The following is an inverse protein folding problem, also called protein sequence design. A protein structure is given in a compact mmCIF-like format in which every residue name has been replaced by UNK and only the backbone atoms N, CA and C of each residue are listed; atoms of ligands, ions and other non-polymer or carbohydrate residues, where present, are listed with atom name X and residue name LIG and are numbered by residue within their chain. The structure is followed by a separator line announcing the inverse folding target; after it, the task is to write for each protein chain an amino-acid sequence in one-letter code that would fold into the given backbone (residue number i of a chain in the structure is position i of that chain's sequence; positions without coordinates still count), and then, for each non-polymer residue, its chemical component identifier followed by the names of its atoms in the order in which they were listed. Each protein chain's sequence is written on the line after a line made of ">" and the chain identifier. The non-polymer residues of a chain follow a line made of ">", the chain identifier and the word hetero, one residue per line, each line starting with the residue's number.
data_IF_636468300912
#
_entry.id   IF_636468300912
#
_cell.length_a   1.000
_cell.length_b   1.000
_cell.length_c   1.000
_cell.angle_alpha   90.00
_cell.angle_beta   90.00
_cell.angle_gamma   90.00
#
_symmetry.space_group_name_H-M   'P 1'
#
loop_
_entity.id
_entity.type
_entity.pdbx_description
1 polymer ?
#
# COMPACT_ATOMS: atom_id res chain seq x y z
N UNK A 1 -10.40 10.03 -3.64
CA UNK A 1 -10.98 9.67 -2.57
C UNK A 1 -9.70 9.33 -1.56
N UNK A 2 -9.72 9.35 -0.09
CA UNK A 2 -8.65 9.65 0.64
C UNK A 2 -8.49 8.29 1.30
N UNK A 3 -7.30 7.79 1.67
CA UNK A 3 -7.08 6.91 2.46
C UNK A 3 -6.05 6.71 2.82
N UNK A 4 -5.78 5.74 4.08
CA UNK A 4 -4.49 5.84 5.36
C UNK A 4 -3.48 5.07 4.37
N UNK A 5 -2.26 5.21 4.54
CA UNK A 5 -1.24 4.21 4.13
C UNK A 5 -0.89 4.15 5.56
N UNK A 6 -0.12 2.67 6.15
CA UNK A 6 0.55 2.53 6.81
C UNK A 6 1.50 1.60 6.65
N UNK A 7 3.09 1.62 6.67
CA UNK A 7 4.30 1.04 6.40
C UNK A 7 5.04 0.56 7.13
N UNK A 8 5.21 -0.73 7.29
CA UNK A 8 6.12 -1.71 8.02
C UNK A 8 7.41 -2.19 7.56
N UNK A 9 8.41 -2.52 8.56
CA UNK A 9 9.65 -2.82 8.48
C UNK A 9 10.34 -1.93 7.21
N UNK A 10 11.63 -2.17 6.52
CA UNK A 10 12.21 -1.63 5.22
C UNK A 10 11.50 -0.50 4.68
N UNK A 11 10.21 -0.68 4.85
CA UNK A 11 9.27 0.35 3.60
C UNK A 11 9.30 1.54 4.37
N UNK A 12 8.81 1.50 5.51
CA UNK A 12 8.55 2.70 6.85
C UNK A 12 9.56 3.68 6.62
N UNK A 13 10.93 3.00 6.31
CA UNK A 13 12.08 4.02 6.23
C UNK A 13 11.92 4.79 5.36
N UNK A 14 11.25 4.73 3.84
CA UNK A 14 11.21 5.79 2.85
C UNK A 14 9.62 6.36 3.07
N UNK A 15 8.96 5.14 3.16
CA UNK A 15 7.33 5.55 3.15
C UNK A 15 6.91 5.87 4.65
N UNK A 16 6.10 7.06 4.78
CA UNK A 16 6.35 7.71 6.27
C UNK A 16 4.44 7.52 6.15
N UNK A 17 4.01 7.32 7.40
CA UNK A 17 2.62 7.07 7.29
C UNK A 17 1.63 8.39 6.92
N UNK A 18 1.02 8.12 5.95
CA UNK A 18 0.44 9.69 5.40
C UNK A 18 -0.91 9.19 5.13
N UNK A 19 -1.80 9.99 4.68
CA UNK A 19 -2.82 9.99 4.17
C UNK A 19 -2.62 10.35 2.61
N UNK A 20 -3.20 9.18 1.35
CA UNK A 20 -3.26 10.30 0.27
C UNK A 20 -4.56 10.03 -0.18
N UNK A 21 -4.94 11.36 -1.34
CA UNK A 21 -5.87 11.52 -2.16
C UNK A 21 -5.63 10.62 -3.37
N UNK A 22 -6.21 9.11 -3.79
CA UNK A 22 -6.50 8.55 -4.71
C UNK A 22 -7.73 8.81 -5.72
N UNK A 23 -7.71 10.16 -6.16
CA UNK A 23 -9.06 10.35 -6.78
C UNK A 23 -9.34 9.18 -8.08
N UNK A 24 -8.44 8.78 -8.87
CA UNK A 24 -8.38 8.51 -9.84
C UNK A 24 -8.60 6.54 -9.89
N UNK A 25 -8.03 5.91 -8.82
CA UNK A 25 -7.76 4.68 -8.07
C UNK A 25 -8.85 3.65 -7.90
N UNK A 26 -9.14 3.56 -7.86
CA UNK A 26 -10.34 2.44 -7.53
C UNK A 26 -10.02 1.16 -6.72
N UNK A 27 -9.11 0.52 -7.18
CA UNK A 27 -8.50 -0.89 -6.70
C UNK A 27 -6.87 -1.13 -6.32
N UNK A 28 -6.68 -2.26 -5.98
CA UNK A 28 -5.72 -2.47 -5.22
C UNK A 28 -4.56 -2.68 -6.41
N UNK A 29 -4.66 -2.66 -7.63
CA UNK A 29 -3.64 -3.07 -8.85
C UNK A 29 -2.89 -1.45 -9.06
N UNK A 30 -4.08 -0.73 -9.37
CA UNK A 30 -3.98 0.76 -10.04
C UNK A 30 -3.22 1.23 -8.73
N UNK A 31 -3.48 1.12 -7.68
CA UNK A 31 -2.62 1.92 -6.39
C UNK A 31 -1.49 1.41 -6.30
N UNK A 32 -1.48 -0.16 -6.71
CA UNK A 32 -0.12 -0.38 -6.61
C UNK A 32 0.84 0.26 -7.89
N UNK A 33 0.35 0.45 -8.79
CA UNK A 33 0.91 1.37 -10.08
C UNK A 33 1.08 2.92 -9.57
N UNK A 34 0.59 3.16 -8.78
CA UNK A 34 0.43 4.89 -8.45
C UNK A 34 1.34 5.42 -7.28
N UNK A 35 1.61 4.16 -6.54
CA UNK A 35 2.75 4.15 -5.21
C UNK A 35 3.72 3.93 -5.85
N UNK A 36 4.09 3.15 -7.22
CA UNK A 36 5.21 3.03 -7.30
C UNK A 36 5.68 3.83 -7.98
N UNK A 37 5.31 5.15 -8.92
CA UNK A 37 5.08 6.11 -9.01
C UNK A 37 5.41 7.34 -8.21
N UNK A 38 5.10 7.68 -6.87
CA UNK A 38 5.38 7.87 -6.25
C UNK A 38 6.56 7.83 -4.98
N UNK A 39 6.93 6.50 -4.74
CA UNK A 39 7.80 5.55 -4.36
C UNK A 39 9.03 4.79 -4.97
N UNK A 40 9.53 5.27 -6.02
CA UNK A 40 10.04 4.17 -6.78
C UNK A 40 10.87 3.48 -6.76
N UNK A 41 11.33 3.68 -4.99
CA UNK A 41 12.46 2.38 -4.52
C UNK A 41 11.13 0.99 -4.23
N UNK A 42 9.97 1.33 -4.32
CA UNK A 42 8.88 0.30 -3.86
C UNK A 42 8.93 -1.03 -5.31
N UNK A 43 9.68 -0.62 -6.34
CA UNK A 43 9.59 -1.37 -7.58
C UNK A 43 10.61 -2.38 -7.20
N UNK A 44 11.58 -1.84 -6.58
CA UNK A 44 12.83 -2.90 -6.07
C UNK A 44 12.68 -3.80 -4.67
N UNK A 45 11.49 -3.81 -4.39
CA UNK A 45 11.00 -4.39 -3.30
C UNK A 45 9.85 -5.40 -3.69
N UNK A 46 10.07 -6.51 -2.91
CA UNK A 46 8.52 -7.61 -3.13
C UNK A 46 8.04 -6.84 -1.82
N UNK A 47 6.39 -6.86 -1.73
CA UNK A 47 6.17 -6.19 -0.98
C UNK A 47 4.32 -7.20 -1.19
N UNK A 48 3.78 -7.36 -0.22
CA UNK A 48 1.97 -7.03 -0.24
C UNK A 48 1.33 -5.89 0.43
N UNK A 49 -0.05 -5.93 0.34
CA UNK A 49 -0.92 -5.37 0.87
C UNK A 49 -1.66 -5.83 2.13
N UNK A 50 -2.31 -5.01 2.60
CA UNK A 50 -3.26 -5.91 3.54
C UNK A 50 -4.58 -4.29 3.28
N UNK A 51 -5.76 -4.69 3.12
CA UNK A 51 -6.59 -3.63 2.95
C UNK A 51 -7.81 -4.34 4.72
N UNK A 52 -7.18 -3.05 5.60
CA UNK A 52 -8.72 -2.70 6.45
C UNK A 52 -7.87 -4.41 7.22
N UNK A 53 -7.17 -4.58 7.66
CA UNK A 53 -6.33 -5.40 8.65
C UNK A 53 -6.39 -7.28 7.70
N UNK A 54 -6.74 -7.30 6.13
CA UNK A 54 -6.99 -8.60 5.15
C UNK A 54 -6.17 -8.33 4.74
N UNK A 55 -4.75 -9.15 4.09
CA UNK A 55 -4.09 -9.43 3.25
C UNK A 55 -4.87 -9.56 2.18
N UNK A 56 -4.47 -8.87 0.72
CA UNK A 56 -4.96 -8.87 -0.81
C UNK A 56 -4.33 -9.27 -1.19
N UNK A 57 -5.37 -10.83 -1.55
CA UNK A 57 -4.28 -12.09 -1.98
C UNK A 57 -5.26 -11.55 -3.42
N UNK A 58 -5.72 -10.88 -3.77
CA UNK A 58 -6.73 -10.39 -5.35
C UNK A 58 -6.69 -9.41 -5.50
N UNK A 59 -7.18 -8.55 -6.52
CA UNK A 59 -7.62 -7.20 -7.09
C UNK A 59 -9.06 -6.84 -5.60
N UNK A 60 -8.47 -6.06 -5.24
CA UNK A 60 -9.70 -5.86 -4.68
C UNK A 60 -10.14 -3.99 -4.86
N UNK A 61 -11.20 -3.86 -4.38
CA UNK A 61 -11.80 -2.42 -4.53
C UNK A 61 -11.40 -2.01 -3.25
N UNK A 62 -11.37 -0.52 -3.63
CA UNK A 62 -10.43 0.23 -2.27
C UNK A 62 -11.84 1.65 -1.94
N UNK A 63 -12.29 1.58 -0.30
CA UNK A 63 -13.21 2.52 -0.08
C UNK A 63 -12.76 4.00 0.40
N UNK A 64 -13.25 4.51 0.59
CA UNK A 64 -12.99 6.29 1.64
C UNK A 64 -12.22 5.71 3.06
N UNK A 65 -11.51 6.63 3.37
CA UNK A 65 -11.05 6.24 4.68
C UNK A 65 -10.48 4.49 4.56
N UNK A 66 -10.54 4.07 3.56
CA UNK A 66 -9.07 2.75 3.77
C UNK A 66 -8.02 2.50 4.48
N UNK A 67 -7.60 1.61 5.52
CA UNK A 67 -6.41 1.79 5.61
C UNK A 67 -5.73 0.81 4.87
N UNK A 68 -4.32 0.82 4.01
CA UNK A 68 -3.86 0.29 3.47
C UNK A 68 -2.42 -0.01 3.88
N UNK A 69 -1.76 -1.37 4.55
CA UNK A 69 -0.78 -1.67 5.54
C UNK A 69 -0.13 -2.18 4.13
N UNK A 70 1.24 -1.39 3.74
CA UNK A 70 2.62 -1.99 3.11
C UNK A 70 3.30 -2.67 3.94
N UNK A 71 3.74 -3.50 3.90
CA UNK A 71 4.34 -4.01 3.92
C UNK A 71 5.64 -5.40 3.36
N UNK A 72 7.13 -5.38 3.37
CA UNK A 72 7.72 -6.25 2.73
C UNK A 72 7.30 -8.16 3.48
N UNK A 73 7.44 -8.81 2.54
CA UNK A 73 7.53 -10.16 2.64
C UNK A 73 7.96 -10.36 4.56
N UNK A 74 7.28 -10.89 5.16
CA UNK A 74 7.04 -11.53 6.66
C UNK A 74 8.85 -11.89 6.26
N UNK A 75 9.46 -11.69 7.67
CA UNK A 75 10.57 -11.96 8.16
C UNK A 75 10.50 -12.50 9.51
N UNK A 76 9.31 -13.38 9.67
CA UNK A 76 8.76 -14.90 10.39
C UNK A 76 9.88 -16.02 10.66
N UNK A 77 10.35 -15.95 11.22
CA UNK A 77 11.27 -17.00 11.67
C UNK A 77 10.27 -18.44 12.46
#
# INVERSE_FOLDING_TARGET
>A
MEIEIISFGKIAEFVSNQKIDIAETTDTDNLKIHLETLFPELKAIKYKFALNNQLVQANSAIEQNDILAIMPPFSGG
#
